data_IF_586225291970
#
_entry.id   IF_586225291970
#
_cell.length_a   1.000
_cell.length_b   1.000
_cell.length_c   1.000
_cell.angle_alpha   90.00
_cell.angle_beta   90.00
_cell.angle_gamma   90.00
#
_symmetry.space_group_name_H-M   'P 1'
#
loop_
_entity.id
_entity.type
_entity.pdbx_description
1 polymer ?
#
# COMPACT_ATOMS: atom_id res chain seq x y z
N UNK A 1 40.25 -31.03 17.23
CA UNK A 1 40.47 -29.40 16.84
C UNK A 1 39.25 -29.18 16.09
N UNK A 2 39.16 -29.10 14.89
CA UNK A 2 38.16 -29.32 14.00
C UNK A 2 36.63 -28.88 14.44
N UNK A 3 36.20 -29.66 15.37
CA UNK A 3 34.67 -30.01 15.93
C UNK A 3 34.00 -28.96 16.69
N UNK A 4 35.18 -28.56 17.50
CA UNK A 4 35.19 -26.98 18.35
C UNK A 4 35.16 -25.99 17.67
N UNK A 5 36.37 -25.61 16.39
CA UNK A 5 35.87 -24.42 15.68
C UNK A 5 34.71 -24.30 14.97
N UNK A 6 34.04 -25.52 14.55
CA UNK A 6 32.93 -25.23 13.43
C UNK A 6 31.71 -25.21 14.67
N UNK A 7 31.94 -25.46 15.58
CA UNK A 7 30.51 -24.98 16.49
C UNK A 7 30.77 -23.70 16.87
N UNK A 8 32.04 -23.25 17.00
CA UNK A 8 32.16 -21.62 17.09
C UNK A 8 32.01 -21.00 16.41
N UNK A 9 32.05 -21.52 14.32
CA UNK A 9 31.64 -20.71 13.86
C UNK A 9 30.19 -20.67 13.78
N UNK A 10 29.60 -21.77 13.67
CA UNK A 10 27.84 -21.88 13.79
C UNK A 10 27.55 -20.84 14.95
N UNK A 11 27.99 -20.71 15.69
CA UNK A 11 27.39 -19.90 17.12
C UNK A 11 27.38 -18.62 17.04
N UNK A 12 28.54 -17.92 15.83
CA UNK A 12 29.15 -16.54 15.39
C UNK A 12 28.36 -16.39 14.46
N UNK A 13 27.57 -17.13 13.67
CA UNK A 13 26.84 -16.91 12.23
C UNK A 13 25.41 -16.75 12.89
N UNK A 14 25.35 -17.71 14.07
CA UNK A 14 23.96 -17.15 14.37
C UNK A 14 23.63 -16.30 15.37
N UNK A 15 24.55 -15.77 15.85
CA UNK A 15 24.65 -14.59 16.36
C UNK A 15 24.79 -13.01 15.52
N UNK A 16 25.25 -13.24 14.62
CA UNK A 16 25.16 -12.07 13.41
C UNK A 16 24.20 -11.96 12.96
N UNK A 17 23.54 -13.30 12.43
CA UNK A 17 22.13 -13.62 11.96
C UNK A 17 20.98 -12.92 12.72
N UNK A 18 21.04 -13.31 14.11
CA UNK A 18 20.27 -12.75 15.20
C UNK A 18 20.16 -10.99 14.81
N UNK A 19 21.43 -10.41 15.05
CA UNK A 19 21.81 -8.99 15.50
C UNK A 19 21.56 -8.30 13.83
N UNK A 20 21.97 -8.86 12.91
CA UNK A 20 21.18 -7.92 11.66
C UNK A 20 19.65 -8.48 11.01
N UNK A 21 18.63 -9.40 12.04
CA UNK A 21 17.39 -9.21 12.15
C UNK A 21 16.26 -8.53 13.19
N UNK A 22 17.85 -7.88 13.93
CA UNK A 22 17.53 -6.99 15.41
C UNK A 22 17.63 -5.94 14.34
N UNK A 23 18.59 -5.34 13.83
CA UNK A 23 18.57 -4.14 12.69
C UNK A 23 17.86 -3.70 12.04
N UNK A 24 17.50 -4.84 11.06
CA UNK A 24 16.49 -5.16 10.12
C UNK A 24 15.02 -4.40 10.47
N UNK A 25 14.33 -4.97 11.88
CA UNK A 25 13.57 -4.78 12.27
C UNK A 25 13.07 -3.47 12.97
N UNK A 26 14.60 -2.86 12.78
CA UNK A 26 14.54 -1.23 13.34
C UNK A 26 14.47 -0.33 12.53
N UNK A 27 14.76 -0.78 11.58
CA UNK A 27 15.15 -0.38 9.71
C UNK A 27 13.78 0.00 9.26
N UNK A 28 13.22 -1.21 9.42
CA UNK A 28 11.63 -1.26 9.35
C UNK A 28 10.66 -0.16 9.75
N UNK A 29 10.73 -0.09 11.31
CA UNK A 29 9.77 0.51 11.99
C UNK A 29 10.27 2.04 11.67
N UNK A 30 11.69 2.59 11.73
CA UNK A 30 11.95 3.83 11.06
C UNK A 30 11.44 4.29 9.44
N UNK A 31 11.08 3.35 9.20
CA UNK A 31 10.75 3.57 7.73
C UNK A 31 9.02 3.64 7.81
N UNK A 32 8.22 3.59 8.63
CA UNK A 32 6.88 3.00 8.98
C UNK A 32 6.76 1.64 8.04
N UNK A 33 7.41 0.84 7.78
CA UNK A 33 7.10 -0.29 7.25
C UNK A 33 6.95 -1.91 7.67
N UNK A 34 5.46 -2.56 7.67
CA UNK A 34 4.96 -3.69 8.56
C UNK A 34 6.31 -4.68 8.70
N UNK A 35 6.40 -5.06 10.43
CA UNK A 35 7.47 -6.06 10.45
C UNK A 35 7.69 -7.67 9.89
N UNK A 36 6.09 -8.05 8.89
CA UNK A 36 6.24 -8.85 8.65
C UNK A 36 6.66 -8.95 6.86
N UNK A 37 7.43 -7.98 6.43
CA UNK A 37 8.31 -7.71 5.40
C UNK A 37 9.97 -8.39 6.12
N UNK A 38 10.41 -8.59 7.43
CA UNK A 38 11.54 -8.93 7.55
C UNK A 38 12.00 -10.72 7.06
N UNK A 39 10.88 -11.41 6.75
CA UNK A 39 11.03 -12.46 5.88
C UNK A 39 11.65 -12.80 4.43
N UNK A 40 11.07 -11.12 3.87
CA UNK A 40 11.65 -10.57 2.08
C UNK A 40 12.62 -10.45 2.50
N UNK A 41 13.26 -10.01 3.56
CA UNK A 41 14.64 -9.40 3.55
C UNK A 41 16.10 -10.34 2.92
N UNK A 42 16.97 -9.30 2.64
CA UNK A 42 18.24 -10.46 2.42
C UNK A 42 19.26 -10.46 3.51
N UNK A 43 19.87 -11.51 4.16
CA UNK A 43 20.46 -11.44 5.56
C UNK A 43 21.94 -12.07 5.27
N UNK A 44 22.37 -12.07 3.99
CA UNK A 44 23.79 -12.49 4.11
C UNK A 44 24.99 -11.60 3.89
N UNK A 45 24.22 -10.16 3.98
CA UNK A 45 25.59 -9.05 4.68
C UNK A 45 24.29 -7.65 4.46
N UNK A 46 25.09 -6.92 5.30
CA UNK A 46 24.64 -5.38 4.92
C UNK A 46 23.85 -4.40 3.71
N UNK A 47 24.73 -4.67 2.78
CA UNK A 47 24.72 -4.12 1.49
C UNK A 47 23.72 -4.68 1.22
N UNK A 48 23.67 -6.65 0.44
CA UNK A 48 22.20 -6.81 0.23
C UNK A 48 20.94 -6.71 1.11
N UNK A 49 20.99 -6.57 2.62
CA UNK A 49 20.09 -5.87 3.49
C UNK A 49 19.75 -4.68 2.70
N UNK A 50 20.65 -3.65 2.64
CA UNK A 50 19.97 -2.14 2.42
C UNK A 50 19.10 -2.29 0.89
N UNK A 51 20.01 -2.89 -0.14
CA UNK A 51 19.55 -3.18 -1.21
C UNK A 51 17.96 -3.68 -1.36
N UNK A 52 17.70 -5.05 -0.63
CA UNK A 52 16.76 -6.42 -0.36
C UNK A 52 15.23 -4.81 0.59
N UNK A 53 15.73 -3.64 1.47
CA UNK A 53 14.83 -3.45 1.95
C UNK A 53 14.23 -2.30 1.42
N UNK A 54 15.36 -1.99 0.30
CA UNK A 54 14.91 -0.43 -0.32
C UNK A 54 13.67 -1.38 -1.58
N UNK A 55 14.14 -2.24 -2.32
CA UNK A 55 13.31 -2.97 -3.17
C UNK A 55 12.35 -3.20 -2.50
N UNK A 56 12.50 -3.92 -1.38
CA UNK A 56 10.70 -4.51 -0.79
C UNK A 56 10.10 -3.48 -0.11
N UNK A 57 10.25 -1.69 0.10
CA UNK A 57 10.10 -0.82 0.41
C UNK A 57 8.99 -0.10 -1.00
N UNK A 58 9.81 0.04 -1.86
CA UNK A 58 9.30 0.79 -3.06
C UNK A 58 8.60 0.12 -4.04
N UNK A 59 8.18 -1.38 -3.59
CA UNK A 59 7.14 -2.44 -4.31
C UNK A 59 6.09 -2.64 -3.26
N UNK A 60 5.68 -2.78 -2.07
CA UNK A 60 4.86 -2.66 -0.94
C UNK A 60 4.21 -1.17 -0.79
N UNK A 61 5.63 -0.05 -1.03
CA UNK A 61 4.36 1.15 -1.12
C UNK A 61 3.35 1.28 -2.59
N UNK A 62 3.97 1.14 -3.70
CA UNK A 62 3.52 1.14 -4.99
C UNK A 62 2.22 0.06 -5.01
N UNK A 63 1.99 -1.02 -4.56
CA UNK A 63 0.97 -1.94 -4.54
C UNK A 63 -0.12 -1.64 -3.44
N UNK A 64 0.45 -0.68 -2.14
CA UNK A 64 -0.82 0.01 -1.62
C UNK A 64 -1.29 1.11 -2.24
N UNK A 65 -0.51 2.07 -2.79
CA UNK A 65 -1.00 3.06 -3.16
C UNK A 65 -2.33 2.41 -4.35
N UNK A 66 -1.74 2.05 -5.04
CA UNK A 66 -2.74 1.17 -6.29
C UNK A 66 -4.03 1.16 -5.88
N UNK A 67 -3.90 -0.05 -4.46
CA UNK A 67 -4.70 -0.59 -3.94
C UNK A 67 -5.83 0.45 -3.34
N UNK A 68 -4.82 1.27 -3.14
CA UNK A 68 -6.01 2.69 -2.38
C UNK A 68 -6.93 3.26 -3.08
N UNK A 69 -5.92 3.80 -4.46
CA UNK A 69 -6.48 4.58 -5.48
C UNK A 69 -7.97 3.41 -6.60
N UNK A 70 -7.46 2.12 -6.62
CA UNK A 70 -8.57 1.29 -6.78
C UNK A 70 -9.92 1.30 -6.07
N UNK A 71 -9.55 1.09 -5.01
CA UNK A 71 -10.49 1.43 -3.82
C UNK A 71 -11.99 2.76 -4.04
N UNK A 72 -10.83 4.13 -4.29
CA UNK A 72 -11.10 4.79 -4.42
C UNK A 72 -11.85 5.51 -5.46
N UNK A 73 -12.16 4.95 -6.67
CA UNK A 73 -12.05 5.01 -7.62
C UNK A 73 -13.63 4.52 -7.48
N UNK A 74 -13.79 3.55 -6.53
CA UNK A 74 -15.24 3.33 -6.27
C UNK A 74 -15.98 1.86 -7.50
N UNK A 75 -16.37 1.38 -6.75
CA UNK A 75 -17.53 0.31 -8.14
C UNK A 75 -18.46 1.71 -8.59
N UNK A 76 -18.59 1.82 -9.71
CA UNK A 76 -19.57 2.82 -10.35
C UNK A 76 -20.68 2.20 -9.93
N UNK A 77 -21.78 3.44 -9.52
CA UNK A 77 -23.15 2.91 -8.98
C UNK A 77 -23.88 2.23 -10.08
N UNK A 78 -24.18 1.19 -9.70
CA UNK A 78 -24.90 -0.26 -9.88
C UNK A 78 -26.02 0.83 -10.58
N UNK A 79 -26.21 0.99 -11.82
CA UNK A 79 -27.40 1.93 -12.43
C UNK A 79 -28.53 0.61 -12.29
N UNK A 80 -29.09 0.29 -11.50
CA UNK A 80 -30.55 -0.09 -10.76
C UNK A 80 -31.63 0.72 -10.95
N UNK A 81 -31.78 1.05 -12.07
CA UNK A 81 -32.82 1.86 -12.35
C UNK A 81 -32.72 2.69 -13.81
N UNK A 82 -33.61 2.77 -14.38
CA UNK A 82 -33.59 3.17 -16.10
C UNK A 82 -33.59 4.51 -15.51
N UNK A 83 -32.53 5.07 -15.68
CA UNK A 83 -32.46 6.91 -15.42
C UNK A 83 -33.63 7.51 -16.52
N UNK A 84 -34.80 7.92 -15.90
CA UNK A 84 -35.57 8.78 -16.19
C UNK A 84 -34.83 9.95 -16.73
N UNK A 85 -34.63 9.80 -18.48
CA UNK A 85 -34.06 10.78 -18.88
C UNK A 85 -34.97 12.08 -18.04
N UNK A 86 -33.94 12.94 -17.42
CA UNK A 86 -34.58 14.76 -16.95
C UNK A 86 -34.78 14.62 -18.76
N UNK A 87 -35.80 15.35 -18.63
CA UNK A 87 -36.58 15.58 -19.71
C UNK A 87 -36.20 17.31 -19.90
N UNK A 88 -35.10 17.40 -20.65
CA UNK A 88 -34.06 18.54 -20.65
C UNK A 88 -35.69 19.72 -21.54
N UNK A 89 -35.93 20.68 -20.24
CA UNK A 89 -37.20 21.25 -20.88
C UNK A 89 -36.03 22.67 -21.10
N UNK A 90 -36.73 23.06 -22.67
CA UNK A 90 -35.39 24.17 -22.97
C UNK A 90 -35.39 25.09 -22.07
N UNK A 91 -34.50 26.01 -22.34
CA UNK A 91 -34.56 26.93 -21.46
C UNK A 91 -35.34 27.86 -21.41
N UNK A 92 -36.12 28.15 -22.24
CA UNK A 92 -37.37 29.62 -22.61
C UNK A 92 -38.71 28.18 -22.03
N UNK A 93 -38.78 27.00 -21.46
CA UNK A 93 -39.78 26.16 -20.96
C UNK A 93 -39.41 26.58 -19.55
N UNK A 94 -38.50 26.37 -19.14
CA UNK A 94 -38.03 26.37 -17.95
C UNK A 94 -38.13 28.21 -17.24
N UNK A 95 -37.61 28.60 -17.91
CA UNK A 95 -38.19 30.37 -17.36
C UNK A 95 -39.61 30.33 -17.52
N UNK A 96 -40.45 29.87 -18.19
CA UNK A 96 -42.46 29.74 -18.76
C UNK A 96 -42.78 29.12 -17.14
N UNK A 97 -41.91 28.08 -16.82
CA UNK A 97 -42.85 27.25 -15.53
C UNK A 97 -42.76 28.11 -14.20
N UNK A 98 -41.24 28.90 -13.89
CA UNK A 98 -40.61 29.51 -12.87
C UNK A 98 -41.61 30.43 -13.18
N UNK A 99 -41.60 31.62 -13.98
CA UNK A 99 -43.18 32.45 -13.96
C UNK A 99 -44.55 32.53 -13.72
N UNK A 100 -45.03 30.83 -13.69
CA UNK A 100 -46.41 30.26 -13.60
C UNK A 100 -46.07 29.76 -12.20
N UNK A 101 -44.94 29.75 -11.65
CA UNK A 101 -44.80 28.73 -10.31
C UNK A 101 -44.80 30.37 -9.20
N UNK A 102 -44.66 31.72 -9.62
CA UNK A 102 -44.40 32.50 -9.07
C UNK A 102 -45.50 33.48 -9.19
N UNK A 103 -46.31 33.34 -8.21
CA UNK A 103 -47.85 34.26 -8.40
C UNK A 103 -48.81 34.22 -6.62
N UNK A 104 -48.31 33.99 -5.88
CA UNK A 104 -48.57 34.41 -4.41
C UNK A 104 -48.43 34.16 -3.15
#
# INVERSE_FOLDING_TARGET
MEAREQELLKREREIARREMRMNARSLLRERELPEALLEALNYEDEERLQQSLDSTERAFRAAVERGVMDRMRGEAPKRDAPRKEKEELSDEEYYRRRQASGGK
#
